data_IF_401373630270
#
_entry.id   IF_401373630270
#
_cell.length_a   1.000
_cell.length_b   1.000
_cell.length_c   1.000
_cell.angle_alpha   90.00
_cell.angle_beta   90.00
_cell.angle_gamma   90.00
#
_symmetry.space_group_name_H-M   'P 1'
#
loop_
_entity.id
_entity.type
_entity.pdbx_description
1 polymer ?
#
# COMPACT_ATOMS: atom_id res chain seq x y z
N UNK A 1 -11.88 28.69 -21.83
CA UNK A 1 -11.28 28.50 -22.51
C UNK A 1 -9.65 28.29 -21.92
N UNK A 2 -9.19 29.18 -20.77
CA UNK A 2 -8.02 28.66 -19.67
C UNK A 2 -8.18 27.07 -18.98
N UNK A 3 -9.51 27.47 -18.29
CA UNK A 3 -9.86 26.21 -18.09
C UNK A 3 -9.63 24.68 -18.66
N UNK A 4 -10.40 25.08 -20.27
CA UNK A 4 -10.12 23.89 -21.02
C UNK A 4 -9.12 22.94 -21.61
N UNK A 5 -8.28 24.33 -21.53
CA UNK A 5 -6.63 24.12 -22.23
C UNK A 5 -5.98 23.02 -21.10
N UNK A 6 -6.42 23.89 -19.39
CA UNK A 6 -5.70 22.75 -18.39
C UNK A 6 -6.18 21.60 -18.00
N UNK A 7 -7.06 21.10 -18.74
CA UNK A 7 -8.10 19.97 -18.42
C UNK A 7 -7.51 19.20 -19.14
N UNK A 8 -7.44 19.31 -20.72
CA UNK A 8 -7.04 18.72 -21.79
C UNK A 8 -5.35 18.72 -21.40
N UNK A 9 -4.74 19.18 -20.71
CA UNK A 9 -3.02 19.11 -20.81
C UNK A 9 -3.09 18.20 -19.67
N UNK A 10 -3.74 18.00 -18.93
CA UNK A 10 -3.87 17.25 -17.30
C UNK A 10 -4.35 15.92 -18.30
N UNK A 11 -5.47 15.28 -18.73
CA UNK A 11 -5.84 14.33 -19.82
C UNK A 11 -4.93 13.21 -20.35
N UNK A 12 -4.09 14.57 -21.28
CA UNK A 12 -2.70 14.11 -21.78
C UNK A 12 -1.86 13.57 -21.46
N UNK A 13 -1.56 14.08 -19.73
CA UNK A 13 -0.29 13.85 -18.99
C UNK A 13 -0.87 12.28 -18.29
N UNK A 14 -1.76 12.03 -17.67
CA UNK A 14 -2.51 10.56 -17.27
C UNK A 14 -2.68 9.65 -18.51
N UNK A 15 -2.93 10.22 -19.74
CA UNK A 15 -2.94 9.57 -21.14
C UNK A 15 -1.40 8.98 -20.90
N UNK A 16 -0.55 9.78 -21.15
CA UNK A 16 0.59 9.29 -21.10
C UNK A 16 1.33 8.45 -20.22
N UNK A 17 0.83 9.22 -18.52
CA UNK A 17 1.77 8.05 -17.69
C UNK A 17 1.20 6.69 -17.48
N UNK A 18 -0.41 6.37 -17.88
CA UNK A 18 -0.81 5.09 -18.70
C UNK A 18 -0.56 4.52 -19.17
N UNK A 19 0.35 5.19 -20.47
CA UNK A 19 0.53 4.52 -21.34
C UNK A 19 1.90 3.91 -21.02
N UNK A 20 2.99 4.42 -20.04
CA UNK A 20 3.78 4.13 -19.59
C UNK A 20 4.21 3.18 -18.71
N UNK A 21 2.77 2.94 -17.84
CA UNK A 21 2.75 2.30 -16.76
C UNK A 21 2.74 0.81 -17.98
N UNK A 22 1.65 0.67 -19.15
CA UNK A 22 1.44 -0.45 -19.64
C UNK A 22 2.42 -1.06 -20.17
N UNK A 23 3.45 -0.12 -20.79
CA UNK A 23 5.00 -0.85 -21.37
C UNK A 23 5.71 -1.28 -20.60
N UNK A 24 5.79 -0.57 -18.56
CA UNK A 24 6.62 -0.72 -17.91
C UNK A 24 6.04 -2.56 -17.47
N UNK A 25 4.71 -2.74 -17.68
CA UNK A 25 3.75 -3.86 -17.40
C UNK A 25 4.35 -4.93 -17.95
N UNK A 26 4.03 -4.59 -19.01
CA UNK A 26 5.15 -5.72 -19.82
C UNK A 26 6.28 -6.12 -19.95
N UNK A 27 6.88 -5.28 -20.09
CA UNK A 27 8.43 -4.95 -19.85
C UNK A 27 8.82 -6.39 -18.81
N UNK A 28 8.16 -6.37 -17.37
CA UNK A 28 8.22 -6.65 -15.75
C UNK A 28 7.84 -8.25 -16.56
N UNK A 29 6.57 -8.45 -17.35
CA UNK A 29 6.13 -9.64 -17.13
C UNK A 29 6.95 -10.46 -17.99
N UNK A 30 7.68 -10.33 -19.25
CA UNK A 30 8.35 -10.87 -20.29
C UNK A 30 9.71 -11.02 -19.42
N UNK A 31 10.59 -9.73 -18.95
CA UNK A 31 11.67 -9.96 -18.09
C UNK A 31 11.78 -10.81 -17.43
N UNK A 32 10.95 -10.73 -16.18
CA UNK A 32 11.14 -12.13 -15.10
C UNK A 32 10.27 -12.90 -15.70
N UNK A 33 9.87 -13.49 -16.48
CA UNK A 33 9.01 -14.82 -17.05
C UNK A 33 10.41 -15.14 -17.46
N UNK A 34 11.09 -14.50 -18.91
CA UNK A 34 12.03 -15.36 -19.19
C UNK A 34 13.34 -15.56 -18.48
N UNK A 35 13.63 -14.77 -17.22
CA UNK A 35 14.57 -14.60 -16.20
C UNK A 35 14.36 -16.03 -15.35
N UNK A 36 13.45 -16.01 -15.24
CA UNK A 36 12.63 -17.60 -14.71
C UNK A 36 12.48 -18.57 -15.05
N UNK A 37 12.20 -18.32 -16.52
CA UNK A 37 12.19 -20.04 -17.34
C UNK A 37 13.74 -20.50 -17.38
N UNK A 38 14.51 -19.86 -17.29
CA UNK A 38 16.37 -20.26 -17.14
C UNK A 38 16.16 -21.26 -15.86
N UNK A 39 15.48 -22.12 -15.85
CA UNK A 39 15.30 -23.55 -14.36
C UNK A 39 16.53 -24.35 -14.42
N UNK A 40 17.23 -24.17 -15.13
CA UNK A 40 18.18 -25.52 -15.53
C UNK A 40 19.55 -24.62 -15.16
N UNK A 41 20.19 -23.26 -14.83
CA UNK A 41 21.05 -22.09 -14.03
C UNK A 41 20.71 -22.35 -13.21
N UNK A 42 18.84 -21.86 -12.72
CA UNK A 42 18.84 -21.66 -11.27
C UNK A 42 18.57 -22.46 -9.85
N UNK A 43 18.87 -23.81 -10.53
CA UNK A 43 18.41 -25.34 -9.81
C UNK A 43 19.35 -25.03 -8.21
N UNK A 44 20.53 -24.08 -7.96
CA UNK A 44 21.43 -23.88 -7.22
C UNK A 44 21.30 -22.38 -6.30
N UNK A 45 20.43 -21.75 -7.20
CA UNK A 45 20.21 -20.41 -6.52
C UNK A 45 18.65 -20.40 -6.16
N UNK A 46 18.24 -21.39 -5.13
CA UNK A 46 16.25 -21.67 -5.19
C UNK A 46 16.06 -19.81 -4.11
N UNK A 47 16.76 -19.68 -3.41
CA UNK A 47 16.32 -18.32 -2.77
C UNK A 47 16.32 -17.09 -3.49
N UNK A 48 17.41 -17.02 -4.53
CA UNK A 48 17.33 -15.61 -5.30
C UNK A 48 15.93 -15.93 -6.67
N UNK A 49 15.77 -17.46 -7.15
CA UNK A 49 14.28 -17.86 -7.55
C UNK A 49 12.94 -16.91 -6.81
N UNK A 50 13.02 -17.40 -5.56
CA UNK A 50 11.70 -16.85 -4.84
C UNK A 50 12.06 -15.23 -4.42
N UNK A 51 13.01 -14.67 -4.27
CA UNK A 51 12.86 -13.21 -4.24
C UNK A 51 12.58 -12.79 -5.63
N UNK A 52 13.26 -12.98 -6.66
CA UNK A 52 12.80 -13.13 -8.13
C UNK A 52 10.98 -13.13 -8.36
N UNK A 53 10.83 -14.20 -8.23
CA UNK A 53 9.27 -14.48 -8.25
C UNK A 53 8.74 -13.70 -7.26
N UNK A 54 8.68 -13.47 -6.35
CA UNK A 54 7.88 -12.46 -5.47
C UNK A 54 8.00 -11.03 -5.65
N UNK A 55 9.26 -10.30 -6.13
CA UNK A 55 9.52 -9.16 -6.74
C UNK A 55 9.17 -9.06 -8.16
N UNK A 56 8.56 -10.10 -8.93
CA UNK A 56 7.86 -10.17 -10.37
C UNK A 56 6.74 -9.81 -10.17
N UNK A 57 6.16 -10.85 -9.34
CA UNK A 57 4.25 -10.44 -8.33
C UNK A 57 4.08 -8.97 -7.97
N UNK A 58 4.77 -8.26 -7.21
CA UNK A 58 4.25 -6.90 -6.43
C UNK A 58 4.67 -5.85 -7.95
N UNK A 59 5.85 -6.06 -8.58
CA UNK A 59 6.04 -5.08 -9.54
C UNK A 59 4.63 -5.58 -10.83
N UNK A 60 4.26 -6.24 -11.07
CA UNK A 60 2.90 -6.18 -11.59
C UNK A 60 2.17 -6.26 -10.74
N UNK A 61 1.57 -6.28 -10.02
CA UNK A 61 0.41 -5.58 -9.34
C UNK A 61 0.49 -3.97 -9.14
N UNK A 62 1.88 -3.34 -8.35
CA UNK A 62 2.09 -2.27 -8.44
C UNK A 62 2.33 -1.62 -10.10
N UNK A 63 2.10 -2.21 -10.97
CA UNK A 63 1.78 -1.25 -12.55
C UNK A 63 0.48 -1.48 -12.42
N UNK A 64 -0.27 -2.21 -12.30
CA UNK A 64 -2.06 -2.56 -12.15
C UNK A 64 -2.42 -1.87 -11.83
N UNK A 65 -1.89 -1.74 -10.42
CA UNK A 65 -3.11 -0.80 -9.65
C UNK A 65 -2.54 1.14 -10.09
N UNK A 66 -1.95 1.20 -10.35
CA UNK A 66 -0.93 2.53 -10.98
C UNK A 66 -2.09 3.26 -12.53
N UNK A 67 -2.23 1.69 -13.28
CA UNK A 67 -3.40 1.83 -14.69
C UNK A 67 -5.13 2.06 -13.65
N UNK A 68 -4.54 1.24 -13.02
CA UNK A 68 -6.08 1.65 -12.02
C UNK A 68 -6.52 2.61 -11.84
N UNK A 69 -5.77 3.41 -10.71
CA UNK A 69 -5.63 4.68 -10.14
C UNK A 69 -5.76 6.22 -11.20
N UNK A 70 -5.18 5.68 -12.54
CA UNK A 70 -5.06 6.61 -13.75
C UNK A 70 -6.17 6.57 -13.91
N UNK A 71 -6.89 5.36 -14.19
CA UNK A 71 -8.25 5.40 -14.84
C UNK A 71 -9.07 6.12 -14.14
N UNK A 72 -9.11 5.73 -13.03
CA UNK A 72 -10.46 6.46 -11.63
C UNK A 72 -10.21 7.67 -12.00
N UNK A 73 -8.75 8.44 -11.83
CA UNK A 73 -8.43 9.85 -11.86
C UNK A 73 -9.11 10.27 -13.63
N UNK A 74 -8.73 10.36 -14.44
CA UNK A 74 -9.18 10.63 -15.64
C UNK A 74 -10.77 10.69 -15.48
N UNK A 75 -11.92 9.94 -14.61
CA UNK A 75 -13.09 10.02 -14.89
C UNK A 75 -13.66 10.32 -13.48
N UNK A 76 -13.10 11.09 -12.76
CA UNK A 76 -13.49 11.39 -10.95
C UNK A 76 -14.32 12.83 -11.82
N UNK A 77 -15.28 13.07 -11.38
CA UNK A 77 -16.17 13.98 -11.59
C UNK A 77 -16.27 15.34 -10.58
N UNK A 78 -15.11 15.17 -9.32
CA UNK A 78 -14.78 16.45 -8.93
C UNK A 78 -13.76 16.89 -9.31
N UNK A 79 -13.30 18.15 -10.23
CA UNK A 79 -12.14 19.08 -10.33
C UNK A 79 -11.05 19.01 -9.44
N UNK A 80 -11.44 19.06 -7.73
CA UNK A 80 -10.90 18.97 -7.19
C UNK A 80 -9.63 17.44 -7.11
N UNK A 81 -8.80 17.51 -7.80
CA UNK A 81 -7.61 17.04 -7.93
C UNK A 81 -7.18 16.82 -6.51
N UNK A 82 -7.16 15.85 -5.77
CA UNK A 82 -6.92 15.12 -5.07
C UNK A 82 -5.24 14.28 -4.76
N UNK A 83 -5.08 14.68 -6.37
CA UNK A 83 -4.28 13.61 -6.64
C UNK A 83 -2.41 14.06 -6.43
N UNK A 84 -2.50 13.49 -5.29
CA UNK A 84 -0.67 13.59 -4.98
C UNK A 84 0.06 12.82 -5.51
N UNK A 85 1.48 12.78 -6.52
CA UNK A 85 2.02 11.65 -7.18
C UNK A 85 2.43 10.86 -6.12
N UNK A 86 3.19 11.72 -4.90
CA UNK A 86 3.65 10.86 -3.91
C UNK A 86 2.14 9.77 -3.08
N UNK A 87 0.70 10.36 -2.93
CA UNK A 87 -0.02 9.55 -2.08
C UNK A 87 -0.62 8.58 -3.27
N UNK A 88 -0.26 8.60 -4.59
CA UNK A 88 -0.58 7.75 -5.10
C UNK A 88 0.36 6.56 -5.18
N UNK A 89 1.81 7.29 -5.26
CA UNK A 89 2.57 5.97 -5.41
C UNK A 89 2.90 5.22 -4.20
N UNK A 90 2.96 5.71 -2.79
CA UNK A 90 2.46 5.04 -2.17
C UNK A 90 1.00 3.81 -1.80
N UNK A 91 0.09 4.26 -2.30
CA UNK A 91 -1.06 3.56 -2.63
C UNK A 91 -0.60 2.19 -3.65
N UNK A 92 0.02 2.54 -5.24
CA UNK A 92 0.80 1.59 -5.40
C UNK A 92 1.75 0.62 -4.70
N UNK A 93 2.16 0.84 -3.96
CA UNK A 93 3.60 0.41 -3.15
C UNK A 93 2.44 -0.58 -2.25
N UNK A 94 1.87 -0.42 -1.39
CA UNK A 94 0.82 -1.06 -0.34
C UNK A 94 0.52 -2.41 -1.91
N UNK A 95 -0.39 -1.77 -2.86
CA UNK A 95 -0.53 -2.43 -3.48
C UNK A 95 -0.03 -4.02 -4.07
N UNK A 96 1.25 -3.65 -4.50
CA UNK A 96 2.82 -4.17 -4.63
C UNK A 96 3.07 -5.43 -3.36
N UNK A 97 3.09 -4.61 -2.74
CA UNK A 97 3.68 -5.30 -1.11
C UNK A 97 2.44 -6.36 -0.89
N UNK A 98 1.47 -6.10 -0.98
CA UNK A 98 -0.29 -6.74 -0.56
C UNK A 98 -0.30 -8.37 -1.80
N UNK A 99 0.51 -8.27 -2.85
CA UNK A 99 0.60 -9.33 -3.84
C UNK A 99 1.88 -10.26 -3.33
N UNK A 100 2.85 -9.48 -3.13
CA UNK A 100 4.22 -10.45 -2.89
C UNK A 100 3.96 -10.84 -1.19
N UNK A 101 3.04 -10.24 -0.53
CA UNK A 101 2.54 -10.86 0.78
C UNK A 101 1.63 -11.88 0.51
N UNK A 102 1.22 -12.64 -0.55
CA UNK A 102 0.32 -13.92 -0.91
C UNK A 102 1.57 -14.93 -0.70
N UNK A 103 2.78 -14.84 -1.63
CA UNK A 103 3.65 -16.27 -1.02
C UNK A 103 3.98 -16.06 0.08
N UNK A 104 4.00 -14.92 1.02
CA UNK A 104 4.34 -16.04 2.46
C UNK A 104 3.64 -16.59 2.63
N UNK A 105 2.18 -17.21 1.97
CA UNK A 105 1.62 -18.38 2.24
C UNK A 105 2.02 -19.74 2.62
N UNK A 106 3.01 -19.42 2.04
CA UNK A 106 4.30 -20.91 1.41
C UNK A 106 4.69 -21.34 2.82
N UNK A 107 4.90 -20.30 3.65
CA UNK A 107 5.43 -20.49 4.69
C UNK A 107 4.86 -21.03 5.97
N UNK A 108 3.24 -20.40 5.82
CA UNK A 108 2.44 -21.08 6.68
C UNK A 108 1.89 -22.24 6.48
N UNK A 109 1.69 -22.16 5.49
CA UNK A 109 1.18 -23.85 4.82
C UNK A 109 2.70 -24.82 5.33
N UNK A 110 3.83 -24.54 5.20
CA UNK A 110 4.76 -25.29 5.39
C UNK A 110 4.54 -25.38 7.51
N UNK A 111 4.11 -24.53 7.77
CA UNK A 111 3.95 -25.14 9.22
C UNK A 111 5.78 -24.05 9.78
N UNK A 112 6.25 -23.62 8.92
CA UNK A 112 7.97 -23.47 9.48
C UNK A 112 7.91 -22.29 8.88
N UNK A 113 8.86 -20.99 9.30
CA UNK A 113 9.25 -20.19 8.97
C UNK A 113 10.55 -20.03 8.30
N UNK A 114 11.03 -21.21 7.93
CA UNK A 114 12.09 -21.85 7.25
C UNK A 114 12.14 -22.06 6.14
N UNK A 115 13.02 -21.51 4.79
CA UNK A 115 12.89 -21.11 3.68
C UNK A 115 12.92 -22.87 2.73
N UNK A 116 13.21 -23.58 3.04
CA UNK A 116 13.40 -25.01 3.52
C UNK A 116 12.04 -25.65 2.98
N UNK A 117 11.05 -25.58 4.57
CA UNK A 117 9.76 -26.06 4.60
C UNK A 117 8.86 -24.97 3.71
N UNK A 118 8.86 -24.02 3.34
CA UNK A 118 8.52 -23.23 2.35
C UNK A 118 8.45 -23.82 0.70
N UNK A 119 9.30 -24.30 0.68
CA UNK A 119 9.97 -24.69 -0.85
C UNK A 119 9.67 -26.31 -1.10
N UNK A 120 9.33 -27.20 0.04
CA UNK A 120 9.19 -28.42 0.11
C UNK A 120 7.52 -29.28 0.55
N UNK A 121 6.62 -28.00 0.31
CA UNK A 121 5.18 -28.24 0.32
C UNK A 121 4.83 -29.19 -0.72
N UNK A 122 4.36 -30.28 -0.19
CA UNK A 122 3.49 -31.42 -1.17
C UNK A 122 2.11 -30.69 -2.18
N UNK A 123 1.40 -29.58 -1.60
CA UNK A 123 0.15 -29.06 -2.12
C UNK A 123 0.15 -27.39 -2.17
N UNK A 124 -0.55 -26.99 -2.98
CA UNK A 124 -0.65 -25.46 -3.09
C UNK A 124 -1.42 -24.72 -1.75
N UNK A 125 -0.45 -23.80 -1.64
CA UNK A 125 -1.12 -22.96 -0.07
C UNK A 125 -2.18 -22.46 -1.10
N UNK A 126 -3.46 -22.35 0.80
CA UNK A 126 -4.93 -21.85 0.25
C UNK A 126 -4.85 -20.90 -0.22
N UNK A 127 -4.49 -19.65 -0.13
CA UNK A 127 -4.10 -18.33 -0.63
C UNK A 127 -3.73 -18.28 -2.12
N UNK A 128 -3.05 -19.16 -2.58
CA UNK A 128 -3.26 -19.36 -3.89
C UNK A 128 -4.48 -19.92 -4.84
N UNK A 129 -5.78 -20.16 -4.21
CA UNK A 129 -6.99 -20.49 -4.47
C UNK A 129 -7.80 -19.28 -5.04
N UNK A 130 -8.28 -19.45 -6.38
CA UNK A 130 -8.78 -18.17 -6.79
C UNK A 130 -10.07 -17.77 -6.46
N UNK A 131 -10.59 -19.08 -5.74
CA UNK A 131 -11.89 -18.91 -4.66
C UNK A 131 -11.50 -18.65 -3.84
N UNK A 132 -10.46 -18.46 -2.78
CA UNK A 132 -9.90 -17.14 -1.80
C UNK A 132 -10.14 -16.29 -2.28
N UNK A 133 -9.38 -15.69 -3.13
CA UNK A 133 -9.58 -13.97 -3.84
C UNK A 133 -11.33 -13.53 -3.60
N UNK A 134 -11.65 -14.95 -4.24
CA UNK A 134 -12.99 -14.57 -4.51
C UNK A 134 -13.92 -13.91 -2.75
N UNK A 135 -13.66 -15.33 -1.85
CA UNK A 135 -13.82 -14.98 -0.58
C UNK A 135 -13.54 -14.05 0.39
N UNK A 136 -12.41 -13.81 -0.02
CA UNK A 136 -12.23 -12.14 0.73
C UNK A 136 -12.34 -10.88 0.54
N UNK A 137 -12.58 -10.83 -1.27
CA UNK A 137 -13.07 -9.61 -1.87
C UNK A 137 -14.66 -9.65 -1.69
N UNK A 138 -15.63 -10.50 -1.35
CA UNK A 138 -16.56 -10.57 -0.95
C UNK A 138 -17.11 -10.20 0.92
N UNK A 139 -15.97 -10.63 1.61
CA UNK A 139 -15.69 -10.14 3.12
C UNK A 139 -15.35 -8.77 2.82
N UNK A 140 -14.57 -8.34 2.27
CA UNK A 140 -14.25 -6.67 2.18
C UNK A 140 -15.08 -6.31 2.21
N UNK A 141 -16.03 -6.27 0.88
CA UNK A 141 -17.12 -5.88 0.40
C UNK A 141 -18.27 -6.24 1.81
N UNK A 142 -18.20 -7.03 2.13
CA UNK A 142 -19.62 -7.60 3.12
C UNK A 142 -18.94 -6.06 4.63
N UNK A 143 -17.86 -6.47 4.84
CA UNK A 143 -17.62 -5.28 5.77
C UNK A 143 -17.26 -3.94 5.92
N UNK A 144 -17.36 -3.42 4.36
CA UNK A 144 -17.18 -2.02 3.71
C UNK A 144 -19.00 -1.76 3.90
N UNK A 145 -20.00 -2.66 3.85
CA UNK A 145 -21.37 -1.96 3.74
C UNK A 145 -21.75 -0.87 4.10
N UNK A 146 -21.56 0.00 5.28
CA UNK A 146 -21.50 0.76 6.09
C UNK A 146 -21.08 2.40 5.09
N UNK A 147 -19.97 1.99 4.34
CA UNK A 147 -18.85 2.77 3.73
C UNK A 147 -19.59 2.99 2.18
N UNK A 148 -19.42 3.80 1.56
CA UNK A 148 -20.17 4.55 0.87
C UNK A 148 -19.51 3.53 -0.75
N UNK A 149 -20.31 3.37 -1.56
CA UNK A 149 -20.78 2.06 -2.72
C UNK A 149 -19.37 2.24 -3.61
N UNK A 150 -19.39 3.43 -3.93
CA UNK A 150 -17.48 4.23 -4.98
C UNK A 150 -16.49 3.52 -3.62
N UNK A 151 -16.29 3.78 -2.70
CA UNK A 151 -15.21 3.65 -1.72
C UNK A 151 -14.69 2.23 -1.42
N UNK A 152 -16.49 1.43 -1.24
CA UNK A 152 -16.61 0.04 -1.10
C UNK A 152 -15.86 -0.77 -2.36
N UNK A 153 -16.26 -0.41 -3.43
CA UNK A 153 -16.01 -1.67 -4.61
C UNK A 153 -14.30 -0.57 -4.68
N UNK A 154 -13.88 0.34 -4.07
CA UNK A 154 -12.23 0.55 -4.51
C UNK A 154 -11.52 -0.46 -3.50
N UNK A 155 -12.08 -0.86 -2.45
CA UNK A 155 -10.99 -1.67 -1.57
C UNK A 155 -11.44 -3.15 -1.94
N UNK A 156 -12.37 -3.43 -2.92
CA UNK A 156 -12.75 -4.77 -3.53
C UNK A 156 -11.46 -4.97 -4.70
N UNK A 157 -11.15 -3.66 -5.48
CA UNK A 157 -10.62 -3.48 -6.20
C UNK A 157 -8.96 -3.18 -6.07
N UNK A 158 -8.93 -3.46 -4.67
CA UNK A 158 -7.67 -3.30 -4.25
C UNK A 158 -7.17 -5.07 -3.89
N UNK A 159 -8.25 -5.44 -3.40
CA UNK A 159 -7.79 -7.03 -3.01
C UNK A 159 -7.37 -7.98 -4.45
N UNK A 160 -8.64 -7.57 -5.39
CA UNK A 160 -8.77 -7.57 -6.61
C UNK A 160 -7.51 -7.77 -7.52
N UNK A 161 -7.23 -6.89 -7.63
CA UNK A 161 -5.83 -5.95 -8.48
C UNK A 161 -4.78 -6.76 -8.05
N UNK A 162 -4.13 -6.77 -6.94
CA UNK A 162 -2.99 -7.54 -5.88
C UNK A 162 -2.82 -8.75 -6.00
N UNK A 163 -4.05 -10.04 -5.95
CA UNK A 163 -4.23 -10.84 -5.43
C UNK A 163 -4.64 -11.68 -7.02
N UNK A 164 -5.63 -11.70 -7.81
CA UNK A 164 -5.18 -11.96 -9.00
C UNK A 164 -4.49 -11.94 -10.39
N UNK A 165 -4.07 -10.53 -10.07
CA UNK A 165 -2.36 -11.10 -10.90
C UNK A 165 -1.44 -11.66 -10.26
N UNK A 166 -1.30 -11.67 -9.25
CA UNK A 166 -0.56 -12.87 -8.63
C UNK A 166 -0.99 -14.40 -9.16
N UNK A 167 -2.07 -14.38 -9.18
CA UNK A 167 -2.55 -15.53 -9.43
C UNK A 167 -2.67 -15.99 -11.01
N UNK A 168 -3.08 -15.03 -12.09
CA UNK A 168 -2.98 -15.00 -13.45
C UNK A 168 -1.01 -15.24 -13.58
N UNK A 169 -0.76 -14.95 -13.02
CA UNK A 169 1.07 -15.13 -13.15
C UNK A 169 1.30 -16.25 -12.83
N UNK A 170 1.08 -17.31 -11.73
CA UNK A 170 1.12 -18.29 -11.61
C UNK A 170 0.01 -19.24 -12.30
N UNK A 171 -0.78 -18.95 -12.86
CA UNK A 171 -1.69 -19.73 -13.85
C UNK A 171 -1.06 -20.04 -14.90
N UNK A 172 -0.16 -18.69 -15.88
CA UNK A 172 0.55 -19.77 -16.84
C UNK A 172 1.07 -20.82 -17.01
N UNK A 173 1.93 -21.10 -15.54
CA UNK A 173 2.60 -22.42 -15.16
C UNK A 173 1.93 -23.48 -14.91
N UNK A 174 1.12 -23.28 -13.99
CA UNK A 174 0.46 -24.17 -12.99
C UNK A 174 -0.98 -24.40 -13.36
N UNK A 175 -1.70 -23.18 -14.04
CA UNK A 175 -2.72 -23.13 -13.83
C UNK A 175 -3.72 -22.51 -13.21
N UNK A 176 -4.66 -22.04 -13.33
CA UNK A 176 -5.91 -21.58 -11.87
C UNK A 176 -6.54 -22.47 -10.90
N UNK A 177 -6.24 -22.17 -10.00
CA UNK A 177 -6.86 -23.24 -8.76
C UNK A 177 -7.76 -22.86 -8.34
N UNK A 178 -9.42 -23.35 -8.24
CA UNK A 178 -10.55 -23.13 -7.41
C UNK A 178 -10.83 -23.78 -6.63
N UNK A 179 -10.09 -23.99 -5.81
CA UNK A 179 -10.23 -25.09 -4.65
C UNK A 179 -11.60 -24.92 -4.20
N UNK A 180 -12.79 -26.02 -3.60
CA UNK A 180 -12.83 -27.13 -3.77
C UNK A 180 -12.89 -28.21 -5.08
N UNK A 181 -12.88 -27.19 -6.35
CA UNK A 181 -13.80 -27.44 -7.49
C UNK A 181 -12.63 -27.82 -8.43
N UNK A 182 -11.27 -27.90 -8.10
CA UNK A 182 -10.14 -28.46 -9.46
C UNK A 182 -9.20 -27.10 -9.56
N UNK A 183 -8.48 -27.14 -10.56
CA UNK A 183 -7.79 -26.46 -11.52
C UNK A 183 -8.06 -26.81 -13.15
N UNK A 184 -7.66 -24.77 -13.42
CA UNK A 184 -7.24 -25.06 -15.20
C UNK A 184 -6.25 -26.24 -15.74
N UNK A 185 -6.31 -26.01 -17.03
CA UNK A 185 -4.43 -25.82 -17.76
C UNK A 185 -3.82 -24.67 -17.56
N UNK A 186 -2.78 -25.02 -17.65
CA UNK A 186 -1.80 -24.05 -17.60
C UNK A 186 -2.53 -22.93 -18.67
N UNK A 187 -2.83 -21.60 -18.37
CA UNK A 187 -3.13 -20.07 -19.45
C UNK A 187 -2.09 -20.07 -20.15
N UNK A 188 -2.54 -19.99 -21.32
CA UNK A 188 -1.62 -19.63 -22.72
C UNK A 188 -1.09 -18.33 -22.45
N UNK A 189 0.09 -18.34 -22.87
CA UNK A 189 0.97 -17.46 -22.37
C UNK A 189 0.47 -16.10 -22.78
N UNK A 190 -0.19 -15.71 -24.23
CA UNK A 190 -0.48 -14.37 -24.62
C UNK A 190 -1.94 -14.07 -24.06
N UNK A 191 -2.78 -15.47 -23.15
CA UNK A 191 -3.70 -14.93 -22.73
C UNK A 191 -3.44 -14.24 -21.32
N UNK A 192 -2.37 -14.92 -20.77
CA UNK A 192 -2.22 -14.53 -19.51
C UNK A 192 -1.47 -12.65 -19.35
N UNK A 193 -0.28 -12.52 -20.39
CA UNK A 193 -0.40 -10.88 -20.38
C UNK A 193 -1.58 -10.37 -20.98
N UNK A 194 -1.93 -10.27 -22.01
CA UNK A 194 -3.39 -9.83 -22.28
C UNK A 194 -4.75 -9.72 -20.84
N UNK A 195 -4.70 -10.60 -19.97
CA UNK A 195 -5.58 -10.58 -19.20
C UNK A 195 -4.78 -9.76 -17.78
N UNK A 196 -3.07 -9.45 -18.04
CA UNK A 196 -2.87 -8.56 -17.36
C UNK A 196 -3.25 -7.47 -17.53
N UNK A 197 -2.73 -7.15 -18.51
CA UNK A 197 -2.77 -6.01 -19.19
C UNK A 197 -4.21 -5.24 -19.05
N UNK A 198 -5.25 -6.23 -19.12
CA UNK A 198 -6.49 -6.00 -19.19
C UNK A 198 -7.38 -6.07 -17.91
N UNK A 199 -6.94 -6.33 -16.67
CA UNK A 199 -7.40 -6.23 -15.61
C UNK A 199 -7.82 -5.04 -14.83
N UNK A 200 -6.53 -4.21 -14.67
CA UNK A 200 -6.85 -2.55 -14.57
C UNK A 200 -8.42 -1.92 -15.31
N UNK A 201 -8.31 -2.18 -16.34
CA UNK A 201 -9.66 -1.89 -16.75
C UNK A 201 -10.92 -2.10 -16.71
N UNK A 202 -10.75 -3.17 -16.57
CA UNK A 202 -12.20 -4.45 -16.30
C UNK A 202 -12.64 -3.63 -14.46
N UNK A 203 -11.81 -3.49 -14.04
CA UNK A 203 -11.51 -2.96 -12.50
C UNK A 203 -11.74 -1.93 -12.46
N UNK A 204 -11.17 -0.46 -13.25
CA UNK A 204 -12.08 0.12 -13.08
C UNK A 204 -13.14 0.70 -13.82
N UNK A 205 -13.64 0.06 -14.47
CA UNK A 205 -15.40 -0.19 -15.44
C UNK A 205 -16.00 -0.31 -14.59
N UNK A 206 -15.76 -1.42 -14.04
CA UNK A 206 -16.70 -1.80 -12.50
C UNK A 206 -16.72 -1.11 -11.40
N UNK A 207 -15.42 -0.51 -11.23
CA UNK A 207 -15.48 1.09 -9.94
C UNK A 207 -16.86 2.03 -10.28
N UNK A 208 -16.19 2.48 -11.67
CA UNK A 208 -17.12 3.43 -12.33
C UNK A 208 -18.58 2.97 -12.01
N UNK A 209 -19.42 2.25 -12.85
CA UNK A 209 -20.73 1.40 -12.24
C UNK A 209 -21.64 1.39 -10.67
N UNK A 210 -20.50 2.27 -9.94
CA UNK A 210 -21.10 2.25 -8.61
C UNK A 210 -21.78 3.97 -8.83
N UNK A 211 -22.79 3.88 -7.96
CA UNK A 211 -23.43 4.92 -7.87
C UNK A 211 -22.36 6.08 -7.30
N UNK A 212 -22.75 7.31 -7.59
CA UNK A 212 -21.46 8.37 -7.77
C UNK A 212 -22.56 8.58 -5.94
N UNK A 213 -21.56 9.86 -5.42
CA UNK A 213 -22.14 10.19 -4.01
C UNK A 213 -23.00 10.94 -3.82
N UNK A 214 -24.65 11.23 -3.24
CA UNK A 214 -25.48 11.65 -3.02
C UNK A 214 -25.18 13.15 -2.38
N UNK A 215 -26.02 14.13 -2.73
CA UNK A 215 -25.85 15.67 -2.13
C UNK A 215 -25.40 15.39 -0.82
N UNK A 216 -26.16 14.45 -0.13
CA UNK A 216 -26.47 14.13 1.88
C UNK A 216 -25.26 13.93 1.61
N UNK A 217 -24.94 12.93 1.21
CA UNK A 217 -23.26 11.61 1.40
C UNK A 217 -22.41 12.94 1.75
N UNK A 218 -21.99 13.79 0.61
CA UNK A 218 -21.33 14.80 0.02
C UNK A 218 -21.39 16.03 1.25
N UNK A 219 -22.92 16.16 1.68
CA UNK A 219 -22.65 17.52 2.63
C UNK A 219 -21.89 16.95 4.16
N UNK A 220 -22.08 15.65 4.37
CA UNK A 220 -21.86 14.25 5.45
C UNK A 220 -20.40 14.40 5.86
N UNK A 221 -19.73 14.41 4.54
CA UNK A 221 -18.49 14.31 4.52
C UNK A 221 -17.76 15.91 4.67
N UNK A 222 -17.90 16.81 4.34
CA UNK A 222 -17.97 18.14 4.25
C UNK A 222 -18.17 18.40 5.71
N UNK A 223 -19.11 18.16 6.47
CA UNK A 223 -18.66 18.33 7.91
C UNK A 223 -18.05 17.63 8.62
N UNK A 224 -17.98 16.30 8.39
CA UNK A 224 -16.39 15.59 9.11
C UNK A 224 -15.40 16.04 8.92
N UNK A 225 -14.77 16.48 7.51
CA UNK A 225 -14.04 17.02 7.24
C UNK A 225 -13.68 18.56 8.25
N UNK A 226 -14.78 19.41 8.37
CA UNK A 226 -15.10 20.64 9.26
C UNK A 226 -14.34 20.28 10.20
N UNK A 227 -15.06 19.57 10.94
CA UNK A 227 -14.42 18.96 12.70
C UNK A 227 -13.39 18.27 12.77
N UNK A 228 -12.59 17.61 11.77
CA UNK A 228 -11.27 17.01 11.60
C UNK A 228 -10.52 18.54 11.77
N UNK A 229 -10.35 19.20 10.95
CA UNK A 229 -9.78 20.48 10.32
C UNK A 229 -9.98 21.16 12.00
N UNK A 230 -10.85 21.58 12.24
CA UNK A 230 -11.17 22.22 13.57
C UNK A 230 -10.10 21.68 14.75
N UNK A 231 -9.92 20.43 14.97
CA UNK A 231 -9.16 19.35 15.81
C UNK A 231 -8.10 19.79 15.70
N UNK A 232 -7.72 19.52 14.41
CA UNK A 232 -6.16 19.63 14.23
C UNK A 232 -5.57 21.67 14.37
N UNK A 233 -6.28 22.25 13.85
CA UNK A 233 -6.67 23.80 14.11
C UNK A 233 -6.06 24.23 15.51
N UNK A 234 -7.14 23.42 16.83
CA UNK A 234 -6.56 23.56 18.06
C UNK A 234 -5.65 22.93 18.69
N UNK A 235 -5.31 21.88 18.08
CA UNK A 235 -4.45 21.23 18.92
C UNK A 235 -2.79 21.82 18.35
N UNK A 236 -2.36 22.59 17.42
CA UNK A 236 -1.74 23.60 17.19
C UNK A 236 -1.24 24.46 18.04
N UNK A 237 -2.32 25.23 18.59
CA UNK A 237 -3.09 26.56 19.23
C UNK A 237 -2.17 25.62 20.63
N UNK A 238 -3.06 24.75 20.93
CA UNK A 238 -2.39 24.47 22.32
C UNK A 238 -1.06 24.01 22.71
N UNK A 239 -0.26 23.52 21.78
CA UNK A 239 1.07 23.24 21.91
C UNK A 239 1.72 24.56 21.68
N UNK A 240 1.63 25.72 20.59
CA UNK A 240 1.97 27.07 20.61
C UNK A 240 1.95 27.53 22.39
N UNK A 241 0.94 27.80 23.04
CA UNK A 241 0.98 28.30 23.86
C UNK A 241 1.88 27.74 25.55
N UNK A 242 2.28 26.32 25.22
CA UNK A 242 2.74 25.63 26.33
C UNK A 242 4.19 25.79 26.16
N UNK A 243 4.79 26.50 24.90
CA UNK A 243 6.19 26.77 24.52
C UNK A 243 6.29 28.15 24.83
N UNK A 244 5.46 29.15 24.76
CA UNK A 244 5.78 30.37 24.97
C UNK A 244 5.31 30.73 26.28
N UNK A 245 4.77 30.10 27.04
CA UNK A 245 4.89 29.87 29.06
C UNK A 245 6.29 29.20 29.01
N UNK A 246 6.40 28.04 28.92
CA UNK A 246 7.70 27.38 29.39
C UNK A 246 9.07 28.72 29.16
N UNK A 247 9.13 29.23 27.98
CA UNK A 247 9.91 30.59 27.58
C UNK A 247 9.88 31.54 28.72
N UNK A 248 9.04 31.81 29.19
CA UNK A 248 8.39 33.06 30.21
C UNK A 248 9.28 32.39 31.36
N UNK A 249 8.48 31.33 32.08
CA UNK A 249 9.39 31.22 33.45
C UNK A 249 10.86 30.64 33.22
N UNK A 250 11.31 30.35 31.82
CA UNK A 250 12.77 30.28 32.22
C UNK A 250 13.58 31.73 32.13
N UNK A 251 13.08 32.55 31.54
CA UNK A 251 13.44 34.18 31.67
C UNK A 251 13.11 34.44 32.80
N UNK A 252 12.10 34.37 33.67
CA UNK A 252 11.51 34.76 35.18
C UNK A 252 12.86 34.63 36.15
N UNK A 253 13.97 33.40 35.84
CA UNK A 253 14.19 32.22 37.05
C UNK A 253 15.59 33.00 37.05
N UNK A 254 16.20 33.46 35.77
CA UNK A 254 17.30 34.13 35.60
C UNK A 254 17.76 35.64 36.45
N UNK A 255 16.51 36.34 36.16
CA UNK A 255 16.51 37.85 37.00
C UNK A 255 16.88 37.31 38.47
N UNK A 256 16.60 36.69 39.19
CA UNK A 256 16.99 36.35 40.52
C UNK A 256 17.98 35.89 41.25
N UNK A 257 19.16 35.38 40.23
CA UNK A 257 20.30 33.95 40.54
C UNK A 257 21.55 35.43 40.82
N UNK A 258 21.76 36.66 40.93
CA UNK A 258 22.91 37.52 41.31
C UNK A 258 22.64 38.60 42.58
N UNK A 259 22.91 38.05 43.74
CA UNK A 259 23.46 38.68 45.03
C UNK A 259 23.92 37.94 46.39
N UNK A 260 24.59 38.49 46.36
CA UNK A 260 25.78 37.75 47.95
C UNK A 260 26.20 36.51 48.19
N UNK A 261 27.83 36.68 47.89
CA UNK A 261 28.80 36.33 49.04
C UNK A 261 29.24 37.26 50.58
N UNK A 262 29.99 37.33 51.42
CA UNK A 262 30.88 36.20 51.59
C UNK A 262 30.70 36.00 53.70
N UNK A 263 31.48 35.14 54.11
CA UNK A 263 32.61 34.32 55.09
C UNK A 263 32.14 34.00 56.16
N UNK A 264 33.10 33.21 56.14
CA UNK A 264 33.75 33.08 57.47
C UNK A 264 33.19 32.27 58.80
N UNK A 265 33.34 31.29 59.66
CA UNK A 265 34.00 30.25 60.58
C UNK A 265 34.18 29.84 61.76
N UNK A 266 34.05 28.49 61.69
CA UNK A 266 34.81 27.74 63.14
C UNK A 266 34.94 26.39 62.95
N UNK A 267 35.87 26.01 63.13
CA UNK A 267 36.54 24.64 63.91
C UNK A 267 36.18 24.12 65.33
N UNK A 268 36.45 22.70 65.94
CA UNK A 268 37.24 21.69 65.18
C UNK A 268 37.03 20.19 65.70
N UNK A 269 37.18 19.35 65.27
CA UNK A 269 37.84 18.22 66.10
C UNK A 269 37.55 16.60 65.80
N UNK A 270 38.75 15.81 65.61
CA UNK A 270 38.87 14.20 65.87
C UNK A 270 38.27 13.04 64.75
N UNK A 271 38.62 12.68 64.08
CA UNK A 271 39.64 11.47 64.24
C UNK A 271 38.38 10.08 63.81
N UNK A 272 38.83 9.01 63.22
CA UNK A 272 39.91 8.07 62.73
C UNK A 272 39.72 6.94 61.43
N UNK A 273 40.74 6.48 61.04
CA UNK A 273 40.92 5.50 60.29
C UNK A 273 39.81 4.42 59.43
N UNK A 274 40.03 3.56 58.35
CA UNK A 274 41.37 3.35 58.13
C UNK A 274 40.57 2.05 56.69
N UNK A 275 41.12 1.94 55.87
CA UNK A 275 41.69 0.80 54.93
C UNK A 275 40.43 -0.24 55.11
N UNK A 276 39.74 -0.51 53.85
CA UNK A 276 40.53 -1.52 52.72
C UNK A 276 39.83 -1.21 51.32
#
# INVERSE_FOLDING_TARGET
MRDDHEERARQRRLTLLQRVFMVLLLLICLASDYFLFQHVYLLDYKLLRHLVDSTAHGSVAFCCWSIFQLQTEKYSESGVSTFSSLGMLKKCFFNGITASLLDVDHFIAAGALTLAGATHLNGRPFGHAVTFIIVVALLVSRCSRRVQARKRRYRVCFIVVAWFSHQLRDGMRLGLWFWPLGSTPPVNYFLYVAMEEGLPFVMAKWWRKAPAMTEMEKLELALQKADEESEEESGDEANSSDEEEGARLLMSADAKGLSSSPAEATSPRRKLSDVV
#
